data_IF_324346603477
#
_entry.id   IF_324346603477
#
_cell.length_a   1.000
_cell.length_b   1.000
_cell.length_c   1.000
_cell.angle_alpha   90.00
_cell.angle_beta   90.00
_cell.angle_gamma   90.00
#
_symmetry.space_group_name_H-M   'P 1'
#
loop_
_entity.id
_entity.type
_entity.pdbx_description
1 polymer ?
#
# COMPACT_ATOMS: atom_id res chain seq x y z
N UNK A 1 69.97 41.67 52.24
CA UNK A 1 71.01 40.98 51.51
C UNK A 1 71.35 39.82 51.85
N UNK A 2 71.59 39.02 51.04
CA UNK A 2 72.21 37.61 50.74
C UNK A 2 71.55 36.45 51.56
N UNK A 3 71.17 35.92 50.54
CA UNK A 3 71.35 34.75 49.69
C UNK A 3 71.69 33.53 49.99
N UNK A 4 71.20 32.33 49.76
CA UNK A 4 71.51 31.13 48.93
C UNK A 4 70.80 29.75 49.96
N UNK A 5 70.09 29.21 50.09
CA UNK A 5 70.23 27.72 49.42
C UNK A 5 70.16 26.56 50.65
N UNK A 6 69.78 25.56 49.88
CA UNK A 6 69.95 23.73 49.99
C UNK A 6 69.46 23.14 51.61
N UNK A 7 68.23 22.15 51.18
CA UNK A 7 68.04 21.35 52.27
C UNK A 7 66.55 20.18 51.66
N UNK A 8 67.57 18.76 50.92
CA UNK A 8 66.73 17.92 50.79
C UNK A 8 65.69 17.54 51.62
N UNK A 9 64.73 16.71 51.16
CA UNK A 9 63.90 15.95 51.54
C UNK A 9 62.76 14.47 51.11
N UNK A 10 62.66 13.68 50.63
CA UNK A 10 61.97 12.65 50.04
C UNK A 10 60.98 12.42 51.66
N UNK A 11 59.94 12.14 51.72
CA UNK A 11 59.70 11.11 51.94
C UNK A 11 58.10 10.27 51.31
N UNK A 12 57.63 9.78 51.11
CA UNK A 12 56.41 9.03 50.41
C UNK A 12 55.50 9.22 51.57
N UNK A 13 54.22 8.86 51.65
CA UNK A 13 53.18 8.53 52.12
C UNK A 13 51.99 9.50 52.64
N UNK A 14 50.46 8.21 52.62
CA UNK A 14 49.42 9.18 52.61
C UNK A 14 48.22 8.92 51.59
N UNK A 15 47.62 8.66 51.10
CA UNK A 15 46.08 7.61 52.22
C UNK A 15 45.49 6.61 51.28
N UNK A 16 45.60 5.64 51.44
CA UNK A 16 44.63 4.26 51.50
C UNK A 16 43.26 4.72 51.37
N UNK A 17 41.95 4.78 50.47
CA UNK A 17 40.72 5.03 50.97
C UNK A 17 39.92 3.95 49.87
N UNK A 18 39.24 2.69 50.60
CA UNK A 18 38.61 2.30 49.42
C UNK A 18 37.46 2.66 48.46
N UNK A 19 37.29 1.85 47.73
CA UNK A 19 35.80 1.91 46.96
C UNK A 19 35.02 3.15 46.46
N UNK A 20 34.68 3.42 45.38
CA UNK A 20 33.50 3.70 44.43
C UNK A 20 33.19 2.41 43.98
N UNK A 21 32.35 1.06 43.71
CA UNK A 21 31.97 0.27 42.92
C UNK A 21 31.30 0.94 42.02
N UNK A 22 31.96 0.84 40.54
CA UNK A 22 31.40 1.11 39.41
C UNK A 22 30.62 0.14 38.97
N UNK A 23 29.13 0.87 39.08
CA UNK A 23 28.25 -0.34 38.43
C UNK A 23 28.06 -0.39 36.68
N UNK A 24 28.88 -1.25 36.13
CA UNK A 24 29.16 -0.95 34.61
C UNK A 24 27.82 -1.57 34.18
N UNK A 25 26.43 -0.52 33.92
CA UNK A 25 25.75 -0.50 33.09
C UNK A 25 25.95 -1.17 31.78
N UNK A 26 25.73 -2.83 31.77
CA UNK A 26 25.60 -2.99 30.14
C UNK A 26 24.73 -2.15 29.31
N UNK A 27 25.00 -1.38 28.99
CA UNK A 27 24.49 -0.63 27.50
C UNK A 27 24.33 -2.18 26.30
N UNK A 28 23.74 -2.72 26.70
CA UNK A 28 23.20 -4.31 25.34
C UNK A 28 21.84 -3.06 24.89
N UNK A 29 22.31 -2.15 24.36
CA UNK A 29 21.77 -1.58 23.09
C UNK A 29 22.39 -2.44 22.01
N UNK A 30 21.74 -3.52 21.97
CA UNK A 30 21.70 -4.96 20.34
C UNK A 30 20.71 -3.34 19.73
N UNK A 31 21.38 -3.09 18.68
CA UNK A 31 21.19 -2.00 17.64
C UNK A 31 20.07 -3.18 17.03
N UNK A 32 18.54 -3.29 16.85
CA UNK A 32 17.96 -3.34 16.17
C UNK A 32 17.56 -2.32 15.18
N UNK A 33 18.62 -2.63 13.75
CA UNK A 33 18.56 -2.33 13.16
C UNK A 33 17.61 -3.15 11.99
N UNK A 34 16.34 -2.73 12.44
CA UNK A 34 15.10 -3.43 11.10
C UNK A 34 15.73 -2.65 9.79
N UNK A 35 16.53 -3.97 9.11
CA UNK A 35 16.75 -3.91 7.89
C UNK A 35 15.50 -3.14 7.00
N UNK A 36 15.29 -2.33 6.69
CA UNK A 36 13.99 -1.27 5.40
C UNK A 36 14.65 -1.80 3.85
N UNK A 37 14.37 -3.50 4.54
CA UNK A 37 13.98 -3.87 2.85
C UNK A 37 13.69 -2.96 2.29
N UNK A 38 14.05 -1.90 0.57
CA UNK A 38 13.98 -1.55 -0.35
C UNK A 38 12.94 -2.49 -0.93
N UNK A 39 12.04 -1.91 -0.81
CA UNK A 39 10.74 -2.44 -1.42
C UNK A 39 11.36 -2.79 -3.12
N UNK A 40 11.52 -4.28 -2.97
CA UNK A 40 11.59 -4.89 -4.72
C UNK A 40 10.19 -4.19 -5.64
N UNK A 41 10.61 -3.22 -6.16
CA UNK A 41 9.43 -2.78 -7.72
C UNK A 41 9.48 -3.81 -8.29
N UNK A 42 8.90 -4.86 -8.94
CA UNK A 42 8.96 -5.92 -9.84
C UNK A 42 8.44 -4.85 -11.10
N UNK A 43 8.93 -5.27 -11.88
CA UNK A 43 8.69 -4.63 -13.02
C UNK A 43 7.47 -5.05 -14.12
N UNK A 44 6.80 -4.93 -13.83
CA UNK A 44 5.47 -5.64 -15.23
C UNK A 44 4.82 -4.62 -16.37
N UNK A 45 5.31 -6.04 -17.06
CA UNK A 45 5.00 -5.39 -18.53
C UNK A 45 3.02 -5.07 -18.38
N UNK A 46 2.94 -3.43 -18.95
CA UNK A 46 1.48 -3.53 -19.22
C UNK A 46 0.66 -4.61 -19.76
N UNK A 47 -0.46 -4.42 -20.17
CA UNK A 47 -1.44 -5.11 -20.57
C UNK A 47 -2.73 -4.38 -20.80
N UNK A 48 -3.15 -4.52 -21.86
CA UNK A 48 -3.99 -3.98 -22.85
C UNK A 48 -5.46 -4.76 -22.99
N UNK A 49 -6.73 -3.89 -22.25
CA UNK A 49 -7.96 -4.77 -22.33
C UNK A 49 -8.78 -3.64 -23.09
N UNK A 50 -9.33 -4.53 -24.13
CA UNK A 50 -10.09 -4.06 -25.42
C UNK A 50 -11.55 -3.70 -24.95
N UNK A 51 -11.99 -2.71 -25.64
CA UNK A 51 -13.53 -2.22 -25.56
C UNK A 51 -13.70 -1.09 -26.52
N UNK A 52 -15.51 -0.48 -26.62
CA UNK A 52 -15.94 0.28 -27.03
C UNK A 52 -15.77 1.73 -25.74
N UNK A 53 -14.43 2.27 -26.48
CA UNK A 53 -14.75 3.29 -25.61
C UNK A 53 -14.83 5.24 -26.08
N UNK A 54 -15.37 5.66 -25.65
CA UNK A 54 -16.05 7.04 -25.95
C UNK A 54 -15.83 8.11 -24.91
N UNK A 55 -16.04 9.23 -25.09
CA UNK A 55 -15.63 10.33 -23.77
C UNK A 55 -16.78 10.35 -23.32
N UNK A 56 -18.24 9.86 -23.56
CA UNK A 56 -19.05 9.30 -22.73
C UNK A 56 -18.81 8.06 -21.27
N UNK A 57 -18.32 6.83 -21.89
CA UNK A 57 -17.54 6.36 -20.62
C UNK A 57 -16.23 6.48 -20.18
N UNK A 58 -15.57 7.37 -20.55
CA UNK A 58 -14.21 7.82 -19.75
C UNK A 58 -14.13 7.42 -18.40
N UNK A 59 -14.83 7.35 -17.31
CA UNK A 59 -14.84 7.58 -15.81
C UNK A 59 -15.62 6.10 -15.59
N UNK A 60 -16.49 5.63 -16.83
CA UNK A 60 -16.66 4.35 -15.89
C UNK A 60 -16.72 3.08 -15.88
N UNK A 61 -15.58 2.88 -14.76
CA UNK A 61 -14.74 1.80 -14.55
C UNK A 61 -14.08 1.62 -13.22
N UNK A 62 -14.14 0.38 -12.70
CA UNK A 62 -14.14 0.38 -11.25
C UNK A 62 -13.23 -0.75 -10.74
N UNK A 63 -13.03 -1.53 -9.43
CA UNK A 63 -12.26 -2.53 -9.20
C UNK A 63 -13.12 -2.81 -7.75
N UNK A 64 -12.75 -4.33 -7.79
CA UNK A 64 -13.94 -4.74 -6.96
C UNK A 64 -12.88 -5.82 -5.55
N UNK A 65 -13.05 -5.85 -4.48
CA UNK A 65 -12.25 -6.68 -3.38
C UNK A 65 -12.00 -7.81 -3.54
N UNK A 66 -12.47 -8.46 -4.81
CA UNK A 66 -12.46 -9.90 -5.42
C UNK A 66 -11.69 -9.88 -6.35
N UNK A 67 -10.83 -8.59 -7.07
CA UNK A 67 -9.89 -8.34 -7.82
C UNK A 67 -10.36 -8.79 -9.41
N UNK A 68 -11.54 -7.64 -9.33
CA UNK A 68 -11.83 -8.12 -10.97
C UNK A 68 -12.62 -6.50 -10.81
N UNK A 69 -12.53 -6.23 -12.42
CA UNK A 69 -12.51 -5.27 -13.11
C UNK A 69 -13.55 -4.47 -14.08
N UNK A 70 -14.61 -4.48 -13.94
CA UNK A 70 -15.72 -3.57 -14.32
C UNK A 70 -15.47 -2.30 -15.14
N UNK A 71 -15.33 -2.38 -16.77
CA UNK A 71 -15.53 -1.60 -17.13
C UNK A 71 -16.83 -1.08 -18.21
N UNK A 72 -17.27 -0.33 -18.72
CA UNK A 72 -18.14 0.32 -19.51
C UNK A 72 -17.83 0.17 -21.25
N UNK A 73 -18.19 -0.70 -21.61
CA UNK A 73 -17.83 -0.92 -23.52
C UNK A 73 -19.32 -0.66 -23.89
N UNK A 74 -19.56 0.89 -24.73
CA UNK A 74 -20.72 1.67 -25.05
C UNK A 74 -21.72 1.15 -24.32
N UNK A 75 -22.66 0.68 -24.00
CA UNK A 75 -24.01 -0.24 -23.62
C UNK A 75 -24.07 -1.19 -22.66
N UNK A 76 -22.37 -1.97 -22.75
CA UNK A 76 -22.39 -2.77 -21.99
C UNK A 76 -21.62 -3.00 -20.83
N UNK A 77 -21.75 -3.48 -19.64
CA UNK A 77 -20.71 -3.99 -18.77
C UNK A 77 -20.13 -4.77 -19.15
N UNK A 78 -18.44 -5.38 -18.91
CA UNK A 78 -17.51 -5.94 -19.09
C UNK A 78 -17.08 -6.14 -17.45
N UNK A 79 -16.53 -7.54 -17.28
CA UNK A 79 -16.46 -7.66 -15.88
C UNK A 79 -15.06 -8.90 -16.23
N UNK A 80 -14.01 -8.34 -15.60
CA UNK A 80 -12.59 -8.85 -16.28
C UNK A 80 -12.09 -9.22 -14.91
N UNK A 81 -11.71 -10.66 -14.72
CA UNK A 81 -10.42 -11.45 -13.93
C UNK A 81 -9.27 -10.76 -14.30
N UNK A 82 -8.71 -9.91 -12.69
CA UNK A 82 -7.60 -9.23 -13.38
C UNK A 82 -6.11 -9.95 -12.92
N UNK A 83 -6.51 -10.32 -12.04
CA UNK A 83 -5.62 -11.90 -11.00
C UNK A 83 -5.29 -12.92 -12.16
N UNK A 84 -6.55 -13.59 -12.42
CA UNK A 84 -5.95 -14.85 -13.82
C UNK A 84 -6.02 -14.32 -15.21
N UNK A 85 -5.22 -13.36 -15.43
CA UNK A 85 -5.24 -13.09 -16.98
C UNK A 85 -5.99 -12.46 -17.85
N UNK A 86 -6.19 -11.81 -17.09
CA UNK A 86 -7.17 -10.44 -17.61
C UNK A 86 -8.14 -11.13 -18.48
N UNK A 87 -9.16 -12.06 -18.41
CA UNK A 87 -10.03 -12.77 -19.08
C UNK A 87 -11.27 -12.06 -19.01
N UNK A 88 -12.35 -11.83 -19.55
CA UNK A 88 -13.76 -11.15 -19.83
C UNK A 88 -14.80 -12.50 -18.93
N UNK A 89 -14.70 -11.99 -17.56
CA UNK A 89 -15.49 -13.46 -16.91
C UNK A 89 -17.20 -12.90 -17.66
N UNK A 90 -17.62 -11.80 -17.67
CA UNK A 90 -19.36 -11.38 -17.20
C UNK A 90 -19.66 -10.50 -18.69
N UNK A 91 -20.51 -10.15 -18.89
CA UNK A 91 -20.70 -9.06 -20.33
C UNK A 91 -22.63 -9.11 -19.59
N UNK A 92 -22.64 -7.38 -18.81
CA UNK A 92 -24.04 -7.52 -18.45
C UNK A 92 -24.51 -6.79 -19.51
N UNK A 93 -25.70 -6.91 -19.91
CA UNK A 93 -26.23 -5.82 -21.28
C UNK A 93 -27.88 -6.12 -21.20
N UNK A 94 -28.05 -4.38 -20.24
CA UNK A 94 -29.18 -4.09 -20.25
C UNK A 94 -29.39 -2.66 -20.46
N UNK A 95 -28.37 -1.96 -20.25
CA UNK A 95 -28.44 -0.59 -20.65
C UNK A 95 -28.67 -0.47 -22.04
N UNK A 96 -29.52 0.48 -22.43
CA UNK A 96 -30.39 0.82 -23.47
C UNK A 96 -29.41 2.09 -24.45
N UNK A 97 -28.31 2.68 -23.77
CA UNK A 97 -27.49 4.02 -23.95
C UNK A 97 -25.74 3.97 -23.21
N UNK A 98 -25.29 4.95 -23.42
CA UNK A 98 -23.89 4.53 -23.11
C UNK A 98 -23.77 4.60 -21.61
N UNK A 99 -23.10 3.84 -20.94
CA UNK A 99 -22.72 3.34 -19.53
C UNK A 99 -21.67 4.78 -19.36
N UNK A 100 -22.20 5.51 -18.34
CA UNK A 100 -21.25 6.32 -17.79
C UNK A 100 -20.77 6.56 -16.66
N UNK A 101 -20.99 5.45 -15.77
CA UNK A 101 -20.79 5.44 -14.51
C UNK A 101 -20.53 3.61 -13.91
N UNK A 102 -19.65 3.23 -13.05
CA UNK A 102 -19.59 1.88 -12.75
C UNK A 102 -19.24 2.37 -11.56
N UNK A 103 -20.03 1.28 -10.13
CA UNK A 103 -19.00 1.37 -8.72
C UNK A 103 -19.57 0.11 -8.10
N UNK A 104 -18.56 -1.11 -8.05
CA UNK A 104 -18.92 -2.05 -7.22
C UNK A 104 -19.17 -1.82 -5.85
N UNK A 105 -19.96 -2.67 -5.18
CA UNK A 105 -20.36 -2.35 -3.95
C UNK A 105 -18.29 -3.19 -3.01
N UNK A 106 -18.69 -2.10 -1.84
CA UNK A 106 -17.18 -2.12 -1.08
C UNK A 106 -17.36 -3.00 -0.20
N UNK A 107 -17.94 -4.51 -0.46
CA UNK A 107 -17.94 -6.06 -0.25
C UNK A 107 -17.45 -7.08 -1.22
N UNK A 108 -17.09 -8.28 -0.45
CA UNK A 108 -17.19 -9.62 -1.42
C UNK A 108 -18.25 -9.89 -1.97
N UNK A 109 -19.77 -9.34 -1.56
CA UNK A 109 -20.74 -9.51 -2.62
C UNK A 109 -20.33 -9.08 -4.07
N UNK A 110 -20.47 -10.04 -5.20
CA UNK A 110 -20.30 -9.51 -6.39
C UNK A 110 -21.43 -8.94 -6.79
N UNK A 111 -21.66 -7.40 -6.52
CA UNK A 111 -22.74 -6.46 -6.93
C UNK A 111 -21.98 -5.30 -7.13
N UNK A 112 -22.72 -4.87 -8.41
CA UNK A 112 -22.02 -3.84 -9.26
C UNK A 112 -23.31 -2.80 -9.15
N UNK A 113 -23.32 -1.50 -9.46
CA UNK A 113 -24.01 -0.61 -9.68
C UNK A 113 -23.56 0.38 -11.16
N UNK A 114 -24.36 0.51 -12.62
CA UNK A 114 -23.74 1.04 -13.74
C UNK A 114 -24.77 1.87 -13.43
N UNK A 115 -24.59 3.17 -14.20
CA UNK A 115 -25.73 4.02 -14.76
C UNK A 115 -25.37 4.70 -15.94
N UNK A 116 -26.35 4.91 -17.12
CA UNK A 116 -26.00 5.22 -18.31
C UNK A 116 -26.39 6.77 -18.39
N UNK A 117 -25.97 7.53 -19.90
CA UNK A 117 -26.23 8.77 -19.89
C UNK A 117 -27.83 9.12 -20.19
N UNK A 118 -28.48 8.28 -19.98
CA UNK A 118 -30.29 8.79 -20.05
C UNK A 118 -30.57 8.52 -18.24
N UNK A 119 -29.48 8.23 -17.70
CA UNK A 119 -30.61 8.50 -16.12
C UNK A 119 -30.80 6.89 -15.85
N UNK A 120 -30.61 5.85 -16.53
CA UNK A 120 -30.70 4.41 -15.91
C UNK A 120 -30.12 4.22 -14.95
N UNK A 121 -30.33 3.98 -13.74
CA UNK A 121 -29.52 3.06 -13.05
C UNK A 121 -29.83 1.70 -12.82
N UNK A 122 -28.78 0.56 -12.86
CA UNK A 122 -28.67 -0.79 -12.67
C UNK A 122 -27.82 -1.16 -11.31
N UNK A 123 -28.55 -2.21 -10.65
CA UNK A 123 -27.15 -3.15 -9.55
C UNK A 123 -27.69 -3.87 -9.99
N UNK A 124 -26.55 -4.83 -9.98
CA UNK A 124 -26.33 -5.86 -10.83
C UNK A 124 -25.85 -7.42 -9.71
N UNK A 125 -26.09 -8.28 -9.92
CA UNK A 125 -25.78 -9.50 -9.39
C UNK A 125 -24.71 -10.18 -10.30
N UNK A 126 -23.46 -9.98 -10.25
CA UNK A 126 -22.42 -10.84 -11.01
C UNK A 126 -22.07 -12.07 -11.09
N UNK A 127 -22.23 -12.78 -10.21
CA UNK A 127 -22.21 -13.54 -9.82
C UNK A 127 -23.48 -14.73 -11.08
N UNK A 128 -25.02 -14.35 -10.88
CA UNK A 128 -25.47 -14.32 -11.66
C UNK A 128 -25.61 -14.21 -13.20
N UNK A 129 -25.28 -12.85 -13.38
CA UNK A 129 -25.33 -11.90 -14.23
C UNK A 129 -26.93 -11.39 -14.66
N UNK A 130 -27.67 -10.83 -13.07
CA UNK A 130 -28.82 -11.09 -13.15
C UNK A 130 -29.05 -9.44 -12.59
N UNK A 131 -30.05 -8.90 -12.52
CA UNK A 131 -30.19 -7.24 -12.00
C UNK A 131 -31.18 -7.32 -10.30
#
# INVERSE_FOLDING_TARGET
MTDKSDGIGSVDGLSSHKRADTMSVSDDHSSIQSSLQKPVIQNISPRTISGVLSQSNQKAIDWSLNGLIAFASYNRVLVVDAIHGLRVCQSLHRHNSSVCLIRWCPSTDLKLCSVDTNGTIIVWDVNEGSV
#
